data_IF_473252823025
#
_entry.id   IF_473252823025
#
_cell.length_a   1.000
_cell.length_b   1.000
_cell.length_c   1.000
_cell.angle_alpha   90.00
_cell.angle_beta   90.00
_cell.angle_gamma   90.00
#
_symmetry.space_group_name_H-M   'P 1'
#
loop_
_entity.id
_entity.type
_entity.pdbx_description
1 polymer ?
#
# COMPACT_ATOMS: atom_id res chain seq x y z
N UNK A 1 11.03 1.72 -15.13
CA UNK A 1 12.43 2.27 -15.10
C UNK A 1 13.15 1.57 -15.99
N UNK A 2 13.48 2.32 -17.17
CA UNK A 2 14.44 1.75 -18.52
C UNK A 2 15.63 0.94 -17.25
N UNK A 3 16.17 1.40 -16.89
CA UNK A 3 17.52 0.67 -16.01
C UNK A 3 17.23 -0.41 -15.40
N UNK A 4 15.82 -0.91 -14.81
CA UNK A 4 15.26 -2.07 -14.41
C UNK A 4 14.99 -2.95 -15.26
N UNK A 5 14.47 -2.88 -16.11
CA UNK A 5 14.03 -3.66 -17.57
C UNK A 5 15.44 -3.99 -18.14
N UNK A 6 16.69 -3.63 -17.83
CA UNK A 6 17.91 -4.29 -18.92
C UNK A 6 19.48 -4.60 -17.53
N UNK A 7 19.20 -4.10 -16.54
CA UNK A 7 20.55 -4.70 -15.40
C UNK A 7 19.84 -5.11 -14.14
N UNK A 8 18.31 -5.32 -14.35
CA UNK A 8 17.48 -5.52 -12.74
C UNK A 8 17.35 -4.53 -11.66
N UNK A 9 16.98 -5.10 -10.48
CA UNK A 9 16.76 -4.23 -9.59
C UNK A 9 18.25 -3.18 -9.02
N UNK A 10 18.03 -2.26 -8.73
CA UNK A 10 18.99 -1.29 -8.54
C UNK A 10 19.79 -2.37 -6.97
N UNK A 11 21.14 -2.03 -7.18
CA UNK A 11 21.74 -2.93 -5.73
C UNK A 11 21.75 -1.81 -4.62
N UNK A 12 21.61 -0.43 -4.64
CA UNK A 12 22.19 1.00 -3.77
C UNK A 12 21.10 1.65 -3.47
N UNK A 13 19.50 1.34 -4.12
CA UNK A 13 18.26 2.35 -3.96
C UNK A 13 16.84 1.33 -4.17
N UNK A 14 15.88 1.55 -3.39
CA UNK A 14 14.84 1.53 -3.61
C UNK A 14 14.04 2.45 -4.46
N UNK A 15 12.84 2.39 -4.80
CA UNK A 15 12.26 3.04 -6.05
C UNK A 15 11.89 4.49 -5.05
N UNK A 16 11.22 4.12 -3.56
CA UNK A 16 10.29 4.94 -3.18
C UNK A 16 11.06 5.31 -2.02
N UNK A 17 12.01 4.62 -1.51
CA UNK A 17 12.41 4.90 -0.18
C UNK A 17 14.13 5.49 -0.33
N UNK A 18 14.45 6.25 0.28
CA UNK A 18 14.01 7.15 1.26
C UNK A 18 13.39 8.19 0.22
N UNK A 19 13.56 8.72 -0.59
CA UNK A 19 12.79 9.20 -1.40
C UNK A 19 12.82 8.60 -3.37
N UNK A 20 11.46 9.07 -3.64
CA UNK A 20 11.15 8.53 -5.04
C UNK A 20 12.68 8.71 -5.93
N UNK A 21 12.61 7.88 -6.77
CA UNK A 21 13.60 7.99 -7.57
C UNK A 21 13.05 8.58 -8.85
N UNK A 22 13.79 9.83 -9.35
CA UNK A 22 13.46 10.76 -10.41
C UNK A 22 13.33 9.72 -11.62
N UNK A 23 13.49 8.50 -11.77
CA UNK A 23 13.89 7.77 -12.79
C UNK A 23 12.56 6.80 -13.06
N UNK A 24 11.83 6.76 -11.64
CA UNK A 24 10.75 5.91 -11.25
C UNK A 24 9.49 6.58 -12.48
N UNK A 25 8.61 5.99 -13.15
CA UNK A 25 7.99 5.69 -14.02
C UNK A 25 6.18 4.74 -13.55
N UNK A 26 5.76 5.85 -12.91
CA UNK A 26 4.64 5.06 -12.86
C UNK A 26 3.32 4.72 -13.29
N UNK A 27 2.64 3.57 -14.29
CA UNK A 27 1.81 3.08 -15.36
C UNK A 27 1.42 2.41 -15.00
N UNK A 28 0.02 2.38 -14.88
CA UNK A 28 -1.01 1.38 -14.50
C UNK A 28 -1.75 0.87 -15.67
N UNK A 29 -1.74 1.30 -16.90
CA UNK A 29 -2.60 0.86 -18.48
C UNK A 29 -2.27 -0.36 -18.46
N UNK A 30 -1.28 -1.26 -18.56
CA UNK A 30 -1.49 -2.46 -18.91
C UNK A 30 -2.46 -3.20 -17.52
N UNK A 31 -2.46 -2.75 -16.59
CA UNK A 31 -2.95 -3.20 -15.43
C UNK A 31 -4.27 -2.81 -15.35
N UNK A 32 -5.20 -1.97 -15.90
CA UNK A 32 -6.11 -1.21 -16.30
C UNK A 32 -6.96 -2.06 -17.38
N UNK A 33 -5.61 -2.43 -18.39
CA UNK A 33 -6.56 -2.86 -19.54
C UNK A 33 -6.67 -4.57 -18.76
N UNK A 34 -5.92 -5.18 -18.45
CA UNK A 34 -6.33 -6.63 -18.01
C UNK A 34 -7.57 -6.54 -17.43
N UNK A 35 -8.32 -5.55 -16.50
CA UNK A 35 -9.37 -5.71 -15.51
C UNK A 35 -9.93 -5.29 -16.56
N UNK A 36 -10.10 -4.64 -17.22
CA UNK A 36 -11.57 -4.36 -18.54
C UNK A 36 -11.67 -5.32 -19.55
N UNK A 37 -10.90 -6.38 -19.64
CA UNK A 37 -11.01 -7.12 -20.45
C UNK A 37 -10.92 -8.80 -19.96
N UNK A 38 -10.71 -8.73 -18.59
CA UNK A 38 -10.99 -9.69 -17.57
C UNK A 38 -13.21 -9.13 -16.72
N UNK A 39 -12.87 -8.24 -17.12
CA UNK A 39 -14.42 -7.99 -16.42
C UNK A 39 -15.64 -7.94 -17.91
N UNK A 40 -15.26 -8.05 -19.26
CA UNK A 40 -15.65 -8.17 -21.08
C UNK A 40 -15.81 -9.79 -20.65
N UNK A 41 -14.99 -10.69 -20.37
CA UNK A 41 -15.29 -11.72 -20.46
C UNK A 41 -16.65 -12.77 -20.27
N UNK A 42 -17.67 -13.43 -21.37
CA UNK A 42 -18.64 -13.88 -20.92
C UNK A 42 -18.92 -14.38 -19.53
N UNK A 43 -20.01 -14.25 -18.79
CA UNK A 43 -20.04 -15.35 -17.53
C UNK A 43 -19.52 -14.70 -16.76
N UNK A 44 -18.73 -13.67 -16.87
CA UNK A 44 -17.89 -12.72 -15.55
C UNK A 44 -18.62 -11.76 -15.01
N UNK A 45 -19.30 -12.26 -13.92
CA UNK A 45 -20.21 -10.76 -13.15
C UNK A 45 -19.48 -9.65 -12.47
N UNK A 46 -18.09 -9.73 -11.81
CA UNK A 46 -17.45 -9.03 -10.80
C UNK A 46 -16.04 -9.75 -11.06
N UNK A 47 -14.86 -8.61 -11.28
CA UNK A 47 -13.82 -9.14 -11.09
C UNK A 47 -12.96 -8.16 -10.11
N UNK A 48 -12.92 -8.65 -8.85
CA UNK A 48 -12.09 -8.41 -7.22
C UNK A 48 -10.66 -8.24 -6.92
N UNK A 49 -9.81 -7.28 -6.67
CA UNK A 49 -8.91 -7.19 -6.28
C UNK A 49 -8.64 -7.60 -4.47
N UNK A 50 -8.11 -8.87 -4.16
CA UNK A 50 -7.66 -9.26 -2.78
C UNK A 50 -7.18 -9.02 -2.14
N UNK A 51 -5.50 -9.18 -2.93
CA UNK A 51 -4.61 -9.20 -2.29
C UNK A 51 -3.81 -8.12 -2.00
N UNK A 52 -4.53 -7.15 -2.17
CA UNK A 52 -4.02 -5.83 -1.83
C UNK A 52 -3.61 -4.97 -2.96
N UNK A 53 -2.73 -3.59 -2.82
CA UNK A 53 -2.50 -2.73 -3.87
C UNK A 53 -1.49 -2.23 -3.18
N UNK A 54 -0.10 -1.47 -4.24
CA UNK A 54 0.93 -0.75 -3.52
C UNK A 54 0.68 0.49 -3.53
N UNK A 55 0.22 0.93 -2.47
CA UNK A 55 -1.34 2.22 -2.51
C UNK A 55 0.52 3.35 -2.75
N UNK A 56 1.54 3.32 -2.14
CA UNK A 56 2.66 3.96 -2.44
C UNK A 56 2.63 4.14 -3.72
N UNK A 57 2.74 3.23 -4.75
CA UNK A 57 3.15 3.44 -5.59
C UNK A 57 2.12 4.57 -6.43
N UNK A 58 0.60 4.25 -6.39
CA UNK A 58 -0.65 4.75 -6.94
C UNK A 58 -0.72 6.24 -6.61
N UNK A 59 0.07 6.74 -5.37
CA UNK A 59 0.17 8.07 -5.12
C UNK A 59 1.04 8.99 -5.62
N UNK A 60 1.79 8.04 -6.65
CA UNK A 60 2.61 8.72 -8.22
C UNK A 60 1.91 8.59 -9.71
N UNK A 61 1.21 7.53 -9.31
CA UNK A 61 0.44 7.51 -10.83
C UNK A 61 -0.23 8.82 -10.82
N UNK A 62 0.01 9.42 -12.14
CA UNK A 62 -0.31 10.97 -12.56
C UNK A 62 -2.13 11.06 -12.92
N UNK A 63 -2.52 10.04 -13.41
CA UNK A 63 -3.61 10.00 -14.17
C UNK A 63 -4.99 9.63 -13.27
N UNK A 64 -4.33 9.21 -11.79
CA UNK A 64 -5.19 8.97 -11.19
C UNK A 64 -6.57 7.74 -11.24
N UNK A 65 -6.74 7.14 -13.12
CA UNK A 65 -7.77 6.36 -13.49
C UNK A 65 -7.67 4.79 -13.10
N UNK A 66 -6.39 4.61 -12.67
CA UNK A 66 -6.75 3.16 -11.74
C UNK A 66 -6.87 3.27 -10.16
N UNK A 67 -6.95 4.33 -9.64
CA UNK A 67 -7.67 4.62 -8.26
C UNK A 67 -9.31 4.90 -8.46
N UNK A 68 -9.56 5.36 -9.44
CA UNK A 68 -11.05 5.42 -9.88
C UNK A 68 -11.72 4.22 -10.11
N UNK A 69 -10.91 3.20 -10.76
CA UNK A 69 -11.25 2.09 -11.74
C UNK A 69 -11.46 1.08 -10.62
N UNK A 70 -10.73 0.87 -9.58
CA UNK A 70 -10.24 0.41 -8.85
C UNK A 70 -11.25 0.32 -7.77
N UNK A 71 -11.57 1.57 -7.40
CA UNK A 71 -12.93 1.67 -6.47
C UNK A 71 -14.19 1.75 -6.92
N UNK A 72 -14.52 1.73 -8.25
CA UNK A 72 -15.61 2.05 -9.07
C UNK A 72 -16.00 -0.06 -9.23
N UNK A 73 -14.79 -0.79 -9.83
CA UNK A 73 -15.37 -1.87 -10.22
C UNK A 73 -14.55 -3.02 -9.47
N UNK A 74 -13.87 -3.04 -8.60
CA UNK A 74 -12.20 -3.78 -8.45
C UNK A 74 -12.32 -4.22 -6.75
N UNK A 75 -13.35 -3.24 -5.82
CA UNK A 75 -12.97 -3.35 -4.33
C UNK A 75 -14.74 -3.74 -3.86
N UNK A 76 -14.43 -5.18 -3.12
CA UNK A 76 -15.89 -6.23 -3.09
C UNK A 76 -16.41 -5.05 -1.65
N UNK A 77 -15.63 -4.10 -1.11
CA UNK A 77 -16.47 -3.21 0.18
C UNK A 77 -15.13 -3.30 1.01
N UNK A 78 -14.06 -3.88 1.10
CA UNK A 78 -12.69 -3.73 1.42
C UNK A 78 -11.50 -3.68 0.75
N UNK A 79 -10.48 -2.87 0.88
CA UNK A 79 -9.27 -2.85 0.56
C UNK A 79 -8.33 -3.18 1.44
N UNK A 80 -7.93 -4.48 0.75
CA UNK A 80 -6.08 -4.20 1.68
C UNK A 80 -5.13 -3.53 1.46
N UNK A 81 -4.22 -2.56 2.24
CA UNK A 81 -3.31 -2.02 1.83
C UNK A 81 -1.81 -2.27 3.32
N UNK A 82 -0.75 -2.25 3.31
CA UNK A 82 0.40 -2.69 4.01
C UNK A 82 0.90 -1.16 4.25
N UNK A 83 0.58 -0.61 4.89
CA UNK A 83 1.28 0.42 5.92
C UNK A 83 2.44 -0.26 6.45
N UNK A 84 2.07 -1.26 6.76
CA UNK A 84 3.25 -2.01 7.97
C UNK A 84 3.17 -1.84 9.56
N UNK A 85 3.25 -0.33 9.56
CA UNK A 85 3.61 0.85 10.87
C UNK A 85 2.99 2.01 10.82
N UNK A 86 3.02 3.00 11.71
CA UNK A 86 2.67 4.17 11.57
C UNK A 86 3.97 5.31 11.77
N UNK A 87 4.88 4.77 12.96
CA UNK A 87 5.45 5.46 13.16
C UNK A 87 6.83 5.73 11.74
N UNK A 88 7.33 6.74 11.84
CA UNK A 88 8.41 6.95 10.67
C UNK A 88 9.27 6.41 10.72
N UNK A 89 9.94 6.39 12.32
CA UNK A 89 11.00 5.43 13.25
C UNK A 89 11.06 4.12 11.90
N UNK A 90 10.51 3.63 12.37
CA UNK A 90 9.94 2.17 12.28
C UNK A 90 9.96 2.19 11.00
N UNK A 91 8.97 3.06 10.24
CA UNK A 91 8.89 2.71 8.64
C UNK A 91 9.95 2.99 7.69
N UNK A 92 11.05 3.60 8.27
CA UNK A 92 12.84 4.47 7.92
C UNK A 92 13.46 2.77 8.18
N UNK A 93 12.98 2.28 9.09
CA UNK A 93 14.13 0.55 9.39
C UNK A 93 13.46 -0.24 7.84
N UNK A 94 12.23 -0.31 8.16
CA UNK A 94 11.26 -1.28 6.95
C UNK A 94 11.64 -0.80 5.16
N UNK A 95 12.06 0.39 5.20
CA UNK A 95 12.75 1.13 3.75
C UNK A 95 10.98 0.87 3.19
N UNK A 96 10.31 1.88 3.86
CA UNK A 96 9.28 1.98 3.83
C UNK A 96 8.66 3.49 3.29
N UNK A 97 7.82 4.32 2.37
CA UNK A 97 7.74 5.48 2.71
C UNK A 97 7.20 5.87 3.77
N UNK A 98 7.06 7.23 4.27
CA UNK A 98 6.89 8.06 5.01
C UNK A 98 5.31 7.41 5.24
N UNK A 99 4.45 7.74 7.21
CA UNK A 99 3.30 7.82 6.88
C UNK A 99 2.63 8.72 5.80
N UNK A 100 2.94 10.10 5.74
CA UNK A 100 2.35 11.18 5.70
C UNK A 100 1.80 10.43 3.91
N UNK A 101 2.56 9.88 3.45
CA UNK A 101 2.25 9.11 2.14
C UNK A 101 1.22 7.85 1.86
N UNK A 102 1.04 7.22 3.20
CA UNK A 102 -0.72 6.71 3.52
C UNK A 102 -1.77 7.24 3.86
N UNK A 103 -1.37 8.85 4.62
CA UNK A 103 -2.85 9.25 4.96
C UNK A 103 -3.03 9.97 3.62
N UNK A 104 -2.18 10.54 2.92
CA UNK A 104 -1.91 10.92 1.72
C UNK A 104 -3.05 9.82 1.09
N UNK A 105 -2.75 8.93 0.23
CA UNK A 105 -3.64 7.56 -0.07
C UNK A 105 -4.99 7.13 0.99
N UNK A 106 -5.19 7.88 2.14
CA UNK A 106 -6.65 7.17 2.84
C UNK A 106 -7.27 8.39 2.76
N UNK A 107 -7.12 9.45 2.23
CA UNK A 107 -7.90 10.64 1.89
C UNK A 107 -8.33 10.79 0.62
N UNK A 108 -7.02 10.34 -0.33
CA UNK A 108 -7.69 10.04 -1.61
C UNK A 108 -8.55 8.98 -2.03
N UNK A 109 -8.38 7.91 -1.26
CA UNK A 109 -9.42 6.58 -0.97
C UNK A 109 -10.85 7.31 -0.84
N UNK A 110 -11.00 7.93 0.55
CA UNK A 110 -12.15 8.08 0.79
C UNK A 110 -12.83 9.23 0.25
N UNK A 111 -12.06 10.15 -0.60
CA UNK A 111 -13.05 10.94 -1.15
C UNK A 111 -13.04 10.77 -2.44
N UNK A 112 -12.44 9.73 -3.17
CA UNK A 112 -12.97 8.59 -4.60
C UNK A 112 -13.94 8.48 -3.94
N UNK A 113 -14.68 7.30 -2.91
CA UNK A 113 -15.28 6.71 -2.40
C UNK A 113 -16.64 7.85 -2.45
N UNK A 114 -16.53 8.84 -1.99
CA UNK A 114 -17.52 9.84 -1.84
C UNK A 114 -17.94 10.55 -3.27
N UNK A 115 -17.58 10.61 -4.21
CA UNK A 115 -17.43 10.54 -5.63
C UNK A 115 -17.98 9.64 -5.96
N UNK A 116 -17.79 8.75 -6.11
CA UNK A 116 -18.67 7.55 -6.89
C UNK A 116 -19.53 7.16 -6.03
N UNK A 117 -20.13 7.60 -4.57
CA UNK A 117 -21.20 7.11 -4.37
C UNK A 117 -20.92 5.69 -3.48
N UNK A 118 -20.10 5.15 -2.74
CA UNK A 118 -19.66 3.75 -2.57
C UNK A 118 -19.52 4.06 -1.07
N UNK A 119 -19.48 3.03 -0.24
CA UNK A 119 -18.94 2.94 1.23
C UNK A 119 -17.93 1.84 1.09
N UNK A 120 -16.97 2.17 1.55
CA UNK A 120 -15.55 1.07 1.42
C UNK A 120 -14.68 1.53 1.65
N UNK A 121 -14.23 0.39 2.71
CA UNK A 121 -13.30 0.61 3.46
C UNK A 121 -11.65 0.08 3.51
N UNK A 122 -10.79 0.67 4.20
CA UNK A 122 -9.27 0.19 4.16
C UNK A 122 -9.19 -1.35 5.21
N UNK A 123 -8.49 -1.49 5.22
CA UNK A 123 -7.92 -2.64 6.19
C UNK A 123 -6.78 -2.73 5.77
N UNK A 124 -6.01 -2.32 6.74
CA UNK A 124 -4.45 -1.65 6.89
C UNK A 124 -3.50 -3.03 7.60
N UNK A 125 -2.95 -3.44 7.00
CA UNK A 125 -2.07 -4.38 7.44
C UNK A 125 -0.78 -3.89 8.16
N UNK A 126 -0.77 -4.10 10.00
CA UNK A 126 -0.14 -3.50 10.47
C UNK A 126 0.95 -4.94 11.45
N UNK A 127 1.92 -4.14 11.32
CA UNK A 127 3.07 -4.95 11.83
C UNK A 127 3.69 -4.32 13.88
N UNK A 128 3.67 -5.16 14.19
CA UNK A 128 4.33 -5.14 15.90
C UNK A 128 5.34 -5.58 15.60
N UNK A 129 6.57 -5.70 16.76
CA UNK A 129 7.82 -5.60 17.38
C UNK A 129 8.58 -6.27 16.01
N UNK A 130 8.54 -5.07 15.40
CA UNK A 130 9.76 -4.89 14.37
C UNK A 130 11.39 -4.62 14.96
N UNK A 131 12.13 -5.30 14.56
CA UNK A 131 13.37 -4.47 15.00
C UNK A 131 13.80 -3.17 14.99
N UNK A 132 14.40 -3.39 16.40
CA UNK A 132 14.68 -1.53 16.55
C UNK A 132 13.29 -0.57 16.86
N UNK A 133 11.77 -1.44 16.52
CA UNK A 133 10.86 -0.41 17.45
C UNK A 133 11.31 -0.72 18.73
N UNK A 134 10.97 0.32 19.51
CA UNK A 134 10.98 0.27 21.28
C UNK A 134 9.23 1.27 21.96
N UNK A 135 9.31 0.80 22.84
CA UNK A 135 7.79 0.69 23.42
C UNK A 135 7.08 2.46 23.47
N UNK A 136 7.93 3.13 22.68
CA UNK A 136 7.07 4.03 22.19
C UNK A 136 6.89 4.70 21.08
N UNK A 137 7.41 3.54 20.20
CA UNK A 137 6.53 3.14 18.65
C UNK A 137 5.55 2.19 18.93
N UNK A 138 5.41 1.72 19.74
CA UNK A 138 4.44 0.32 20.23
C UNK A 138 3.20 1.49 20.75
N UNK A 139 3.84 2.19 21.46
CA UNK A 139 2.21 3.18 22.14
C UNK A 139 1.99 4.25 20.75
N UNK A 140 2.93 4.50 20.28
CA UNK A 140 2.18 5.46 18.57
C UNK A 140 1.60 4.59 17.94
N UNK A 141 1.65 3.34 18.02
CA UNK A 141 0.50 2.41 16.85
C UNK A 141 -0.43 2.34 17.90
N UNK A 142 -0.45 1.78 19.21
CA UNK A 142 -1.39 1.81 19.84
C UNK A 142 -2.51 2.46 19.76
N UNK A 143 -2.17 3.82 19.98
CA UNK A 143 -2.54 5.28 19.80
C UNK A 143 -3.55 5.46 18.95
N UNK A 144 -2.91 5.23 17.63
CA UNK A 144 -3.14 5.38 16.13
C UNK A 144 -4.30 4.51 15.81
N UNK A 145 -4.19 3.06 16.17
CA UNK A 145 -5.51 2.14 16.66
C UNK A 145 -6.42 2.56 17.11
N UNK A 146 -6.58 2.88 18.23
CA UNK A 146 -7.38 3.66 19.23
C UNK A 146 -8.53 4.90 18.42
N UNK A 147 -7.68 5.94 17.87
CA UNK A 147 -8.08 6.82 16.84
C UNK A 147 -8.78 6.30 15.49
N UNK A 148 -8.51 5.15 14.88
CA UNK A 148 -9.08 4.85 13.90
C UNK A 148 -10.77 4.67 14.56
N UNK A 149 -11.25 4.37 15.51
CA UNK A 149 -12.16 4.05 15.92
C UNK A 149 -12.84 2.69 15.93
N UNK A 150 -12.06 1.87 15.20
CA UNK A 150 -12.33 0.46 15.15
C UNK A 150 -10.97 -0.37 15.69
N UNK A 151 -10.90 -1.72 16.12
CA UNK A 151 -10.20 -2.15 16.71
C UNK A 151 -9.88 -3.15 15.14
N UNK A 152 -8.57 -3.58 14.92
CA UNK A 152 -8.13 -4.38 13.78
C UNK A 152 -8.55 -5.84 14.26
N UNK A 153 -8.74 -6.58 13.40
CA UNK A 153 -8.80 -8.10 13.88
C UNK A 153 -7.48 -8.75 13.76
N UNK A 154 -6.29 -8.24 13.09
CA UNK A 154 -5.03 -8.84 12.96
C UNK A 154 -4.11 -7.45 12.89
N UNK A 155 -3.21 -7.79 13.78
CA UNK A 155 -1.66 -7.04 13.29
C UNK A 155 -0.51 -8.44 14.20
N UNK A 156 0.23 -7.94 13.32
CA UNK A 156 1.05 -9.45 12.72
C UNK A 156 2.02 -8.92 13.81
N UNK A 157 3.14 -9.93 14.37
CA UNK A 157 4.05 -9.91 14.93
C UNK A 157 5.09 -9.68 14.30
N UNK A 158 6.29 -9.45 14.27
CA UNK A 158 7.12 -8.97 13.28
C UNK A 158 7.68 -10.88 13.39
N UNK A 159 7.65 -11.64 11.95
CA UNK A 159 8.55 -12.75 12.09
C UNK A 159 9.29 -12.80 10.77
N UNK A 160 11.08 -13.28 11.39
CA UNK A 160 12.35 -13.17 10.88
C UNK A 160 11.66 -13.90 9.55
N UNK A 161 12.57 -13.31 8.51
CA UNK A 161 12.13 -13.89 7.03
C UNK A 161 13.87 -14.14 6.51
N UNK A 162 14.17 -15.40 6.56
CA UNK A 162 15.34 -15.68 5.99
C UNK A 162 15.66 -14.79 4.82
N UNK A 163 17.07 -14.27 4.20
CA UNK A 163 17.63 -13.44 3.00
C UNK A 163 16.89 -11.94 3.62
N UNK A 164 16.34 -11.60 4.57
CA UNK A 164 15.95 -9.91 4.86
C UNK A 164 16.51 -9.42 5.60
N UNK A 165 16.67 -7.83 5.47
CA UNK A 165 17.15 -7.08 6.08
C UNK A 165 17.22 -7.35 7.53
N UNK A 166 15.45 -7.00 7.99
CA UNK A 166 14.95 -6.95 8.93
C UNK A 166 15.72 -8.06 10.03
N UNK A 167 15.99 -9.29 9.66
CA UNK A 167 16.12 -10.65 10.44
C UNK A 167 17.17 -10.36 10.45
N UNK A 168 18.51 -9.35 10.09
CA UNK A 168 20.09 -9.24 10.28
C UNK A 168 20.14 -7.97 11.48
N UNK A 169 19.10 -7.26 11.58
CA UNK A 169 19.23 -6.28 12.87
C UNK A 169 19.16 -6.86 14.06
#
# INVERSE_FOLDING_TARGET
>A
CKKQLTRGACPTKQCLFPKPCNNLIVDHSDYIQLLRELRALPKVKKVFIRSGIRFDYLMYDKDKTFLRELCEYHVSGQLKVAPEHISNAVLSRLGKPSVEVYNSFVKAYKDMNKKIGKEQYLVPYLMSSHPGSTLKEAIELAEYLRDLGYMPEQVQDFYPTPSTISTCM
#
